data_IF_466948752516
#
_entry.id   IF_466948752516
#
_cell.length_a   1.000
_cell.length_b   1.000
_cell.length_c   1.000
_cell.angle_alpha   90.00
_cell.angle_beta   90.00
_cell.angle_gamma   90.00
#
_symmetry.space_group_name_H-M   'P 1'
#
loop_
_entity.id
_entity.type
_entity.pdbx_description
1 polymer ?
#
# COMPACT_ATOMS: atom_id res chain seq x y z
N UNK A 1 1.03 -5.70 -23.25
CA UNK A 1 2.56 -6.24 -22.90
C UNK A 1 1.75 -5.00 -20.98
N UNK A 2 2.18 -5.62 -19.93
CA UNK A 2 1.22 -5.56 -18.58
C UNK A 2 2.29 -5.36 -17.72
N UNK A 3 3.04 -4.11 -17.93
CA UNK A 3 3.90 -3.37 -16.90
C UNK A 3 3.83 -3.11 -15.23
N UNK A 4 3.99 -4.53 -14.53
CA UNK A 4 3.76 -4.47 -13.00
C UNK A 4 4.46 -3.75 -12.54
N UNK A 5 4.86 -2.52 -12.17
CA UNK A 5 5.56 -1.73 -11.31
C UNK A 5 5.21 -2.04 -9.80
N UNK A 6 6.08 -3.07 -9.37
CA UNK A 6 5.84 -3.62 -7.96
C UNK A 6 6.38 -2.12 -6.98
N UNK A 7 5.50 -2.52 -6.01
CA UNK A 7 6.11 -0.82 -4.95
C UNK A 7 7.47 -0.82 -4.87
N UNK A 8 8.22 -1.36 -5.72
CA UNK A 8 9.48 -1.58 -5.34
C UNK A 8 10.61 -0.77 -6.11
N UNK A 9 10.03 0.40 -6.24
CA UNK A 9 10.85 1.80 -6.92
C UNK A 9 11.33 2.46 -5.00
N UNK A 10 12.33 2.15 -4.54
CA UNK A 10 12.57 2.59 -3.29
C UNK A 10 14.04 2.45 -3.41
N UNK A 11 14.08 4.14 -2.08
CA UNK A 11 15.07 4.25 -1.83
C UNK A 11 16.52 3.31 -1.81
N UNK A 12 17.28 3.03 -2.37
CA UNK A 12 18.47 1.95 -2.39
C UNK A 12 19.10 2.16 -1.02
N UNK A 13 18.78 3.06 -0.56
CA UNK A 13 20.02 2.71 1.04
C UNK A 13 19.15 2.02 1.98
N UNK A 14 17.84 1.98 2.11
CA UNK A 14 17.10 1.37 3.09
C UNK A 14 16.16 -0.11 2.46
N UNK A 15 16.26 -0.46 1.01
CA UNK A 15 15.57 -1.32 0.56
C UNK A 15 16.33 -2.67 1.07
N UNK A 16 15.32 -3.27 1.66
CA UNK A 16 15.82 -4.89 1.77
C UNK A 16 16.97 -5.56 0.27
N UNK A 17 17.70 -6.25 0.01
CA UNK A 17 18.02 -6.86 -1.64
C UNK A 17 16.78 -7.42 -1.79
N UNK A 18 16.90 -7.93 -0.40
CA UNK A 18 15.37 -8.85 -0.86
C UNK A 18 14.30 -8.59 -1.57
N UNK A 19 13.85 -7.11 -1.53
CA UNK A 19 12.49 -7.12 -1.86
C UNK A 19 12.88 -6.79 -3.49
N UNK A 20 14.21 -6.18 -3.96
CA UNK A 20 14.47 -6.01 -5.12
C UNK A 20 14.24 -7.31 -6.01
N UNK A 21 15.35 -8.50 -4.89
CA UNK A 21 15.07 -10.31 -5.79
C UNK A 21 13.59 -10.06 -5.64
N UNK A 22 13.48 -10.57 -4.93
CA UNK A 22 11.48 -10.76 -5.06
C UNK A 22 10.91 -10.00 -6.35
N UNK A 23 11.07 -8.72 -6.52
CA UNK A 23 10.33 -8.44 -7.92
C UNK A 23 10.77 -8.69 -9.11
N UNK A 24 11.91 -8.91 -9.13
CA UNK A 24 12.54 -9.37 -10.20
C UNK A 24 12.16 -10.53 -10.46
N UNK A 25 12.14 -11.31 -9.22
CA UNK A 25 11.65 -13.31 -9.30
C UNK A 25 10.14 -13.01 -10.09
N UNK A 26 9.56 -12.19 -9.33
CA UNK A 26 7.91 -11.89 -9.92
C UNK A 26 7.90 -11.64 -10.94
N UNK A 27 8.81 -10.55 -11.39
CA UNK A 27 8.80 -10.08 -13.03
C UNK A 27 8.96 -10.73 -14.09
N UNK A 28 10.14 -12.41 -13.51
CA UNK A 28 10.79 -13.57 -14.43
C UNK A 28 9.38 -14.53 -14.60
N UNK A 29 8.62 -15.01 -13.43
CA UNK A 29 7.73 -15.75 -13.28
C UNK A 29 6.77 -15.24 -14.15
N UNK A 30 6.46 -14.12 -13.85
CA UNK A 30 5.04 -13.92 -15.22
C UNK A 30 5.32 -13.16 -16.15
N UNK A 31 6.68 -12.99 -16.75
CA UNK A 31 7.00 -12.37 -17.82
C UNK A 31 6.92 -10.90 -18.18
N UNK A 32 7.22 -10.74 -17.26
CA UNK A 32 6.73 -9.16 -17.21
C UNK A 32 7.47 -8.39 -17.35
N UNK A 33 7.40 -7.17 -17.87
CA UNK A 33 9.00 -6.14 -18.14
C UNK A 33 8.91 -5.27 -16.70
N UNK A 34 10.47 -5.38 -16.47
CA UNK A 34 10.85 -4.93 -15.28
C UNK A 34 11.96 -4.10 -15.43
N UNK A 35 11.72 -3.10 -14.69
CA UNK A 35 12.85 -2.03 -14.80
C UNK A 35 13.15 -1.49 -13.15
N UNK A 36 14.12 -1.22 -12.66
CA UNK A 36 14.76 -0.16 -11.77
C UNK A 36 14.62 1.18 -11.36
N UNK A 37 14.63 1.91 -11.20
CA UNK A 37 14.97 3.54 -11.22
C UNK A 37 15.46 3.92 -9.72
N UNK A 38 16.28 4.43 -9.80
CA UNK A 38 16.73 4.80 -8.73
C UNK A 38 16.03 6.30 -8.16
N UNK A 39 15.50 6.46 -7.32
CA UNK A 39 14.77 7.94 -6.72
C UNK A 39 15.60 8.79 -6.00
N UNK A 40 16.42 8.51 -5.64
CA UNK A 40 17.37 9.07 -4.63
C UNK A 40 17.89 11.07 -4.90
N UNK A 41 18.22 11.10 -5.94
CA UNK A 41 18.43 12.21 -6.79
C UNK A 41 17.38 12.80 -6.55
N UNK A 42 16.15 12.41 -7.20
CA UNK A 42 15.14 13.61 -7.27
C UNK A 42 14.64 14.09 -5.91
N UNK A 43 14.25 12.90 -4.46
CA UNK A 43 14.20 12.94 -3.75
C UNK A 43 15.31 14.03 -2.87
N UNK A 44 16.75 13.95 -2.41
CA UNK A 44 17.52 14.85 -2.22
C UNK A 44 17.11 16.25 -2.49
N UNK A 45 16.71 16.47 -4.22
CA UNK A 45 16.45 17.73 -4.76
C UNK A 45 15.57 18.25 -3.71
N UNK A 46 14.37 17.82 -3.85
CA UNK A 46 13.31 18.16 -2.81
C UNK A 46 13.54 17.89 -1.72
N UNK A 47 14.11 17.68 -0.81
CA UNK A 47 14.80 17.76 0.44
C UNK A 47 15.37 19.22 0.39
N UNK A 48 16.67 19.80 -0.26
CA UNK A 48 17.05 20.67 -0.45
C UNK A 48 16.12 21.80 -0.55
N UNK A 49 15.52 21.65 -1.76
CA UNK A 49 14.07 23.16 -1.78
C UNK A 49 13.50 23.26 -0.46
N UNK A 50 13.17 22.13 0.45
CA UNK A 50 11.99 21.88 1.32
C UNK A 50 12.86 22.56 2.88
N UNK A 51 14.28 22.81 3.34
CA UNK A 51 15.17 22.83 3.92
C UNK A 51 15.24 24.45 4.05
N UNK A 52 15.02 24.99 2.94
CA UNK A 52 14.49 26.47 2.80
C UNK A 52 13.21 27.34 3.77
N UNK A 53 12.31 26.12 3.64
CA UNK A 53 10.71 26.80 3.50
C UNK A 53 10.79 26.21 4.72
N UNK A 54 11.15 24.91 5.75
CA UNK A 54 10.92 24.34 7.11
C UNK A 54 12.01 25.10 7.54
N UNK A 55 11.33 25.42 9.48
CA UNK A 55 12.18 25.87 10.17
C UNK A 55 12.45 24.80 10.73
N UNK A 56 12.25 24.05 11.23
CA UNK A 56 12.96 22.81 11.82
C UNK A 56 12.72 21.13 10.61
N UNK A 57 13.99 19.91 11.63
CA UNK A 57 13.74 19.48 10.93
C UNK A 57 11.96 18.77 10.56
N UNK A 58 12.31 18.17 8.74
CA UNK A 58 11.03 17.62 8.94
C UNK A 58 10.95 15.94 9.20
N UNK A 59 9.77 15.85 9.58
CA UNK A 59 9.28 14.61 10.76
C UNK A 59 9.25 13.27 9.30
N UNK A 60 9.58 12.67 9.83
CA UNK A 60 9.84 11.28 8.85
C UNK A 60 8.63 10.99 7.83
N UNK A 61 6.92 11.12 8.76
CA UNK A 61 6.49 10.93 7.50
C UNK A 61 6.12 11.97 6.70
N UNK A 62 6.84 13.16 6.64
CA UNK A 62 6.76 14.09 5.22
C UNK A 62 7.86 13.52 4.45
N UNK A 63 9.32 12.47 4.88
CA UNK A 63 10.26 12.23 3.86
C UNK A 63 9.40 10.96 3.58
N UNK A 64 8.80 9.83 4.29
CA UNK A 64 7.61 8.55 3.73
C UNK A 64 7.44 9.22 2.98
N UNK A 65 6.13 10.37 2.94
CA UNK A 65 5.44 10.71 1.88
C UNK A 65 6.06 11.50 0.33
N UNK A 66 6.94 12.04 0.49
CA UNK A 66 7.74 12.42 -0.40
C UNK A 66 8.16 11.19 -1.63
N UNK A 67 9.18 10.28 -0.81
CA UNK A 67 9.01 8.71 -1.18
C UNK A 67 8.11 8.43 -2.18
N UNK A 68 7.05 8.08 -1.31
CA UNK A 68 5.65 7.83 -1.76
C UNK A 68 4.96 8.25 -3.34
N UNK A 69 5.03 9.71 -3.16
CA UNK A 69 4.97 10.68 -4.36
C UNK A 69 5.62 10.75 -5.40
N UNK A 70 7.13 10.62 -5.65
CA UNK A 70 8.22 10.51 -6.15
C UNK A 70 7.81 9.37 -7.01
N UNK A 71 7.32 8.18 -6.54
CA UNK A 71 6.94 7.30 -7.25
C UNK A 71 6.38 7.25 -8.01
N UNK A 72 4.77 7.86 -7.68
CA UNK A 72 3.60 8.15 -8.17
C UNK A 72 3.72 9.11 -9.71
N UNK A 73 4.70 10.27 -9.33
CA UNK A 73 4.96 11.00 -10.64
C UNK A 73 5.87 10.36 -11.37
N UNK A 74 6.96 9.61 -10.93
CA UNK A 74 7.44 8.69 -12.33
C UNK A 74 6.46 7.65 -13.06
N UNK A 75 5.86 7.07 -12.20
CA UNK A 75 4.80 5.88 -13.03
C UNK A 75 3.94 6.99 -13.85
N UNK A 76 3.26 7.55 -13.52
CA UNK A 76 2.43 8.77 -14.36
C UNK A 76 2.90 9.46 -15.78
N UNK A 77 4.49 9.52 -15.62
CA UNK A 77 5.23 9.92 -16.74
C UNK A 77 5.18 8.97 -17.47
N UNK A 78 5.49 7.61 -16.65
CA UNK A 78 5.73 6.50 -17.82
C UNK A 78 4.51 5.85 -18.49
N UNK A 79 3.90 6.20 -17.79
CA UNK A 79 2.32 5.74 -17.83
C UNK A 79 1.55 6.74 -19.59
N UNK A 80 1.94 7.94 -19.30
CA UNK A 80 1.68 8.90 -20.27
C UNK A 80 2.44 9.18 -21.40
N UNK A 81 3.73 8.58 -21.43
CA UNK A 81 4.91 8.14 -22.63
C UNK A 81 4.46 6.99 -23.57
N UNK A 82 4.19 6.02 -22.42
CA UNK A 82 3.74 4.46 -23.39
C UNK A 82 2.63 4.55 -23.35
N UNK A 83 1.22 5.62 -23.40
CA UNK A 83 0.44 5.44 -22.76
C UNK A 83 -0.74 3.77 -22.57
N UNK A 84 -0.51 4.04 -20.85
CA UNK A 84 0.01 2.70 -20.06
C UNK A 84 -1.26 2.83 -19.31
N UNK A 85 -2.13 2.38 -18.84
CA UNK A 85 -2.84 2.27 -17.29
C UNK A 85 -2.28 1.96 -16.10
N UNK A 86 -2.13 2.84 -15.47
CA UNK A 86 -1.70 3.08 -14.37
C UNK A 86 -2.22 2.33 -13.51
N UNK A 87 -1.76 1.08 -12.30
CA UNK A 87 -3.04 0.25 -11.08
C UNK A 87 -2.46 0.92 -10.46
N UNK A 88 -2.99 1.17 -9.00
CA UNK A 88 -3.31 1.69 -8.21
C UNK A 88 -3.16 0.38 -6.97
N UNK A 89 -2.28 -0.20 -6.37
CA UNK A 89 -2.26 -1.40 -5.15
C UNK A 89 -2.84 -1.55 -4.04
N UNK A 90 -3.67 -0.05 -3.61
CA UNK A 90 -3.63 -0.24 -1.89
C UNK A 90 -4.98 -1.24 -2.06
N UNK A 91 -5.00 -1.97 -0.75
CA UNK A 91 -6.59 -2.33 -0.52
C UNK A 91 -7.11 -2.24 0.56
N UNK A 92 -8.41 -2.82 0.48
CA UNK A 92 -9.17 -2.10 1.39
C UNK A 92 -9.12 -2.13 2.61
N UNK A 93 -8.39 -2.59 3.67
CA UNK A 93 -7.74 -2.59 4.75
C UNK A 93 -6.98 -1.15 5.07
N UNK A 94 -5.91 -1.12 3.98
CA UNK A 94 -5.46 -0.01 3.74
C UNK A 94 -6.03 1.63 3.75
N UNK A 95 -6.92 0.99 2.45
CA UNK A 95 -7.26 2.41 2.26
C UNK A 95 -8.51 2.91 3.51
N UNK A 96 -9.14 1.76 4.31
CA UNK A 96 -10.19 2.00 5.19
C UNK A 96 -9.08 2.90 6.80
N UNK A 97 -8.20 2.67 6.63
CA UNK A 97 -7.28 3.02 7.82
C UNK A 97 -6.18 4.20 7.13
N UNK A 98 -6.65 4.72 5.93
CA UNK A 98 -6.12 5.61 5.80
C UNK A 98 -4.19 5.46 5.63
N UNK A 99 -3.98 4.23 5.54
CA UNK A 99 -2.79 3.80 5.46
C UNK A 99 -1.78 3.69 3.87
N UNK A 100 -2.11 4.90 3.32
CA UNK A 100 -1.66 5.09 2.28
C UNK A 100 -1.37 6.52 2.10
N UNK A 101 -0.51 7.04 0.72
CA UNK A 101 -0.35 8.24 0.66
C UNK A 101 -1.30 8.95 -1.01
N UNK A 102 -1.54 9.62 -0.34
CA UNK A 102 -2.46 10.77 -1.83
C UNK A 102 -1.51 11.36 -2.56
N UNK A 103 -1.78 11.08 -4.22
CA UNK A 103 -1.16 11.20 -4.86
C UNK A 103 0.39 10.33 -5.21
N UNK A 104 0.31 9.69 -4.16
CA UNK A 104 1.81 8.89 -4.28
C UNK A 104 1.13 7.03 -4.68
N UNK A 105 1.23 6.16 -3.54
CA UNK A 105 0.51 5.12 -3.93
C UNK A 105 -1.20 4.94 -4.26
N UNK A 106 -1.59 6.34 -4.19
CA UNK A 106 -3.30 6.19 -4.71
C UNK A 106 -3.16 6.68 -6.09
N UNK A 107 -1.93 6.76 -6.62
CA UNK A 107 -2.16 7.67 -7.92
C UNK A 107 -2.49 6.04 -9.06
N UNK A 108 -3.22 6.09 -9.99
CA UNK A 108 -3.60 5.60 -10.96
C UNK A 108 -4.92 5.63 -11.65
N UNK A 109 -5.17 4.97 -12.89
CA UNK A 109 -6.33 5.18 -13.27
C UNK A 109 -7.56 3.80 -12.84
N UNK A 110 -6.54 3.02 -12.22
CA UNK A 110 -7.91 1.13 -11.63
C UNK A 110 -6.48 1.04 -10.52
N UNK A 111 -7.99 0.53 -9.38
CA UNK A 111 -7.21 -0.25 -7.99
C UNK A 111 -8.36 -1.34 -8.05
N UNK A 112 -7.35 -2.23 -8.38
CA UNK A 112 -8.12 -3.44 -8.92
C UNK A 112 -8.55 -4.54 -7.96
N UNK A 113 -7.63 -4.26 -6.34
CA UNK A 113 -7.79 -5.15 -5.56
C UNK A 113 -8.46 -4.18 -3.92
N UNK A 114 -8.79 -3.20 -4.51
CA UNK A 114 -9.11 -1.99 -3.57
C UNK A 114 -10.37 -2.34 -2.87
N UNK A 115 -11.37 -2.81 -3.11
CA UNK A 115 -12.07 -3.91 -2.38
C UNK A 115 -12.13 -5.32 -1.92
N UNK A 116 -10.48 -5.63 -1.73
CA UNK A 116 -10.62 -6.93 -1.18
C UNK A 116 -9.82 -6.13 0.04
N UNK A 117 -10.29 -7.31 1.21
CA UNK A 117 -9.55 -7.08 2.54
C UNK A 117 -8.08 -7.59 2.22
N UNK A 118 -7.06 -6.84 3.10
CA UNK A 118 -5.40 -7.61 3.30
C UNK A 118 -5.78 -8.99 3.47
N UNK A 119 -6.12 -9.61 4.28
CA UNK A 119 -6.44 -11.30 4.74
C UNK A 119 -7.12 -12.17 3.56
N UNK A 120 -8.01 -11.38 2.63
CA UNK A 120 -8.20 -11.91 1.50
C UNK A 120 -7.27 -11.90 0.13
N UNK A 121 -6.88 -10.87 0.25
CA UNK A 121 -5.49 -11.00 -0.53
C UNK A 121 -4.89 -12.15 -0.25
N UNK A 122 -4.08 -12.02 1.01
CA UNK A 122 -3.21 -13.24 1.14
C UNK A 122 -3.55 -14.76 0.48
N UNK A 123 -5.26 -15.15 1.12
CA UNK A 123 -5.87 -16.17 0.61
C UNK A 123 -5.63 -16.22 -0.75
N UNK A 124 -5.83 -15.46 -1.65
CA UNK A 124 -5.94 -15.29 -3.22
C UNK A 124 -4.29 -15.81 -3.47
N UNK A 125 -3.86 -14.66 -2.96
CA UNK A 125 -2.22 -15.04 -3.29
C UNK A 125 -2.10 -16.58 -3.37
N UNK A 126 -2.28 -17.16 -1.78
CA UNK A 126 -2.03 -18.95 -1.50
C UNK A 126 -2.86 -19.51 -2.67
N UNK A 127 -4.09 -19.63 -3.00
CA UNK A 127 -4.89 -20.05 -4.02
C UNK A 127 -3.61 -19.68 -5.42
N UNK A 128 -3.87 -18.83 -6.10
CA UNK A 128 -3.40 -18.37 -7.13
C UNK A 128 -1.75 -19.50 -7.00
N UNK A 129 -1.00 -19.57 -6.43
CA UNK A 129 0.51 -20.09 -6.03
C UNK A 129 0.12 -21.14 -6.11
N UNK A 130 -0.82 -22.15 -5.58
CA UNK A 130 -1.05 -23.67 -5.49
C UNK A 130 -1.52 -23.95 -6.39
N UNK A 131 -2.13 -23.12 -7.69
CA UNK A 131 -2.60 -23.60 -9.40
C UNK A 131 -1.41 -23.46 -9.77
N UNK A 132 -0.49 -22.33 -9.67
CA UNK A 132 0.61 -21.95 -10.95
C UNK A 132 1.27 -20.97 -9.98
N UNK A 133 3.09 -21.49 -9.82
CA UNK A 133 3.78 -20.94 -9.15
C UNK A 133 3.80 -19.51 -9.78
N UNK A 134 3.19 -18.66 -9.49
CA UNK A 134 3.05 -16.83 -9.86
C UNK A 134 4.42 -15.93 -9.05
N UNK A 135 4.80 -16.45 -7.52
CA UNK A 135 5.51 -15.39 -6.74
C UNK A 135 6.19 -15.87 -5.96
N UNK A 136 7.05 -16.21 -5.70
CA UNK A 136 8.27 -16.66 -3.99
C UNK A 136 7.04 -16.71 -3.01
N UNK A 137 7.45 -17.77 -1.92
CA UNK A 137 6.46 -17.79 -0.85
C UNK A 137 6.61 -16.80 0.08
N UNK A 138 7.50 -16.15 0.23
CA UNK A 138 8.20 -15.60 0.62
C UNK A 138 7.36 -13.93 0.94
N UNK A 139 6.81 -13.71 -0.31
CA UNK A 139 5.80 -12.88 -0.76
C UNK A 139 4.38 -13.28 0.32
N UNK A 140 4.17 -14.28 0.62
CA UNK A 140 3.33 -14.96 1.11
C UNK A 140 3.17 -15.02 2.66
N UNK A 141 4.72 -15.30 3.01
CA UNK A 141 4.81 -15.41 4.32
C UNK A 141 5.31 -14.06 5.15
N UNK A 142 5.65 -13.17 4.37
CA UNK A 142 6.16 -12.33 5.18
C UNK A 142 5.50 -11.60 5.84
N UNK A 143 5.52 -10.53 6.77
CA UNK A 143 4.73 -9.09 7.42
C UNK A 143 4.49 -7.90 6.76
N UNK A 144 3.44 -7.66 6.71
CA UNK A 144 3.51 -5.95 5.50
C UNK A 144 4.19 -5.86 6.37
N UNK A 145 4.73 -4.47 5.64
CA UNK A 145 5.18 -2.92 5.28
C UNK A 145 5.32 -2.64 4.36
N UNK A 146 4.92 -1.42 4.93
CA UNK A 146 5.26 -0.31 3.80
C UNK A 146 6.62 0.42 2.94
N UNK A 147 7.44 -0.41 3.67
CA UNK A 147 8.86 -0.66 3.65
C UNK A 147 9.49 1.15 2.78
N UNK A 148 9.12 2.16 3.96
CA UNK A 148 9.12 3.49 3.70
C UNK A 148 10.26 3.35 4.28
N UNK A 149 10.57 2.85 5.40
CA UNK A 149 11.85 3.22 6.72
C UNK A 149 12.06 1.67 7.13
N UNK A 150 13.57 1.62 7.31
CA UNK A 150 14.45 0.23 7.80
C UNK A 150 13.55 -0.12 9.20
N UNK A 151 13.31 -1.56 8.89
CA UNK A 151 12.62 -2.35 9.81
C UNK A 151 11.40 -2.26 10.12
N UNK A 152 10.72 -1.41 9.25
CA UNK A 152 8.81 -0.79 9.29
C UNK A 152 8.29 -2.10 9.16
N UNK A 153 6.98 -2.02 10.57
CA UNK A 153 5.86 -3.14 9.79
C UNK A 153 4.52 -2.44 9.67
N UNK A 154 4.06 -2.95 8.89
CA UNK A 154 2.34 -2.10 9.68
C UNK A 154 1.63 -2.13 10.83
N UNK A 155 1.71 -3.44 11.39
CA UNK A 155 1.58 -3.49 12.69
C UNK A 155 2.26 -3.15 13.71
N UNK A 156 3.22 -2.42 13.46
CA UNK A 156 3.87 -0.75 14.55
C UNK A 156 2.74 0.18 14.55
N UNK A 157 1.58 0.46 13.36
CA UNK A 157 0.64 1.39 13.71
C UNK A 157 -0.51 1.20 13.46
N UNK A 158 -1.19 -0.45 13.03
CA UNK A 158 -2.23 -0.88 12.84
C UNK A 158 -2.45 -2.40 13.48
N UNK A 159 -3.84 -2.74 14.47
CA UNK A 159 -3.36 -3.79 14.78
C UNK A 159 -4.00 -4.86 13.81
N UNK A 160 -2.89 -6.57 14.45
CA UNK A 160 -2.82 -7.48 12.82
C UNK A 160 -4.13 -7.32 12.12
N UNK A 161 -3.50 -7.91 11.40
CA UNK A 161 -4.79 -7.86 9.24
C UNK A 161 -6.12 -8.73 9.81
N UNK A 162 -5.79 -9.70 10.53
CA UNK A 162 -6.74 -10.77 11.09
C UNK A 162 -8.29 -10.54 11.84
N UNK A 163 -7.65 -9.10 12.78
CA UNK A 163 -8.30 -8.93 13.56
C UNK A 163 -9.00 -7.48 12.97
N UNK A 164 -8.41 -6.71 12.90
CA UNK A 164 -8.53 -5.70 11.85
C UNK A 164 -9.92 -5.62 10.43
N UNK A 165 -9.35 -6.82 9.95
CA UNK A 165 -10.42 -6.79 8.75
C UNK A 165 -12.07 -7.23 9.07
N UNK A 166 -11.93 -8.19 10.36
CA UNK A 166 -12.87 -8.98 10.64
C UNK A 166 -13.48 -7.59 10.67
N UNK A 167 -13.15 -6.80 12.36
CA UNK A 167 -13.72 -5.37 12.23
C UNK A 167 -14.32 -4.81 10.96
N UNK A 168 -13.51 -4.47 10.53
CA UNK A 168 -14.14 -3.91 9.07
C UNK A 168 -15.09 -4.27 8.42
N UNK A 169 -15.00 -5.91 8.35
CA UNK A 169 -16.19 -6.27 7.43
C UNK A 169 -17.86 -6.39 8.63
N UNK A 170 -17.47 -6.26 9.53
CA UNK A 170 -18.48 -6.19 10.84
C UNK A 170 -19.50 -4.90 10.43
N UNK A 171 -18.55 -3.91 10.26
CA UNK A 171 -18.75 -2.33 10.34
C UNK A 171 -19.04 -2.16 9.19
N UNK A 172 -18.31 -2.04 7.86
CA UNK A 172 -18.60 -1.71 6.97
C UNK A 172 -19.35 -2.44 6.08
N UNK A 173 -19.25 -3.96 6.13
CA UNK A 173 -20.19 -5.05 5.05
C UNK A 173 -21.09 -5.26 5.55
N UNK A 174 -21.44 -5.59 6.67
CA UNK A 174 -22.52 -5.85 7.29
C UNK A 174 -23.44 -4.33 8.05
N UNK A 175 -22.61 -3.69 8.10
CA UNK A 175 -23.08 -2.13 8.61
C UNK A 175 -23.76 -2.49 9.78
N UNK A 176 -22.98 -2.96 11.16
CA UNK A 176 -23.39 -2.79 12.49
C UNK A 176 -22.86 -1.94 12.65
N UNK A 177 -23.83 -1.81 14.10
CA UNK A 177 -23.05 -0.80 14.75
C UNK A 177 -21.93 -0.69 15.57
N UNK A 178 -21.06 0.21 16.31
CA UNK A 178 -19.80 -0.41 16.68
C UNK A 178 -20.13 -1.10 18.43
N UNK A 179 -21.32 -0.80 18.66
CA UNK A 179 -21.56 -1.66 20.10
C UNK A 179 -22.11 -3.22 19.79
N UNK A 180 -22.66 -3.39 18.99
CA UNK A 180 -23.21 -4.83 17.79
C UNK A 180 -21.48 -4.96 17.78
N UNK A 181 -20.80 -4.70 17.32
CA UNK A 181 -19.52 -5.02 16.75
C UNK A 181 -18.33 -5.62 18.28
N UNK A 182 -18.86 -5.17 19.17
CA UNK A 182 -18.02 -5.37 20.63
C UNK A 182 -18.70 -6.37 21.34
N UNK A 183 -20.24 -6.19 20.84
CA UNK A 183 -20.87 -7.92 21.37
C UNK A 183 -20.49 -8.92 20.72
N UNK A 184 -19.73 -9.17 19.54
CA UNK A 184 -19.18 -10.22 18.66
C UNK A 184 -17.88 -10.65 19.70
N UNK A 185 -17.26 -10.11 20.52
CA UNK A 185 -16.67 -10.48 21.60
C UNK A 185 -15.41 -9.45 21.15
N UNK A 186 -15.27 -8.60 20.66
CA UNK A 186 -14.17 -7.44 20.09
C UNK A 186 -13.90 -6.59 21.57
N UNK A 187 -12.13 -6.09 21.52
CA UNK A 187 -12.11 -5.32 22.55
C UNK A 187 -12.54 -3.80 21.96
N UNK A 188 -13.46 -3.24 23.34
CA UNK A 188 -14.13 -1.92 22.88
C UNK A 188 -12.87 -0.65 22.26
N UNK A 189 -11.85 -0.69 22.94
CA UNK A 189 -11.13 0.55 22.93
C UNK A 189 -10.65 0.17 21.50
N UNK A 190 -10.58 -1.00 21.03
CA UNK A 190 -9.89 -1.48 19.31
C UNK A 190 -10.84 -1.14 18.71
N UNK A 191 -11.98 -1.63 19.05
CA UNK A 191 -13.07 -1.10 17.84
C UNK A 191 -13.24 0.37 17.55
N UNK A 192 -13.75 1.08 18.69
CA UNK A 192 -13.72 2.25 18.62
C UNK A 192 -12.60 3.49 17.78
N UNK A 193 -11.37 3.01 18.21
CA UNK A 193 -9.97 2.95 17.63
C UNK A 193 -10.32 2.99 16.00
N UNK A 194 -10.41 1.83 15.76
CA UNK A 194 -10.37 1.36 14.06
C UNK A 194 -12.07 2.23 13.67
N UNK A 195 -13.34 2.25 13.93
CA UNK A 195 -13.68 3.05 13.62
C UNK A 195 -13.61 4.79 13.45
N UNK A 196 -13.13 5.32 14.48
CA UNK A 196 -12.79 6.52 14.82
C UNK A 196 -11.73 6.49 13.35
N UNK A 197 -10.77 5.90 13.39
CA UNK A 197 -9.92 6.03 12.48
C UNK A 197 -10.29 5.75 10.65
N UNK A 198 -11.26 4.95 10.59
CA UNK A 198 -12.26 4.83 9.47
C UNK A 198 -12.63 6.10 9.04
N UNK A 199 -13.55 6.75 10.30
CA UNK A 199 -14.44 7.62 9.72
C UNK A 199 -12.81 9.04 9.44
N UNK A 200 -11.76 9.55 10.13
CA UNK A 200 -11.45 10.68 9.74
C UNK A 200 -10.55 10.31 8.63
N UNK A 201 -11.02 9.31 7.82
CA UNK A 201 -9.74 9.34 6.55
C UNK A 201 -10.92 8.78 5.28
N UNK A 202 -12.03 9.16 5.84
CA UNK A 202 -12.81 8.97 4.18
C UNK A 202 -12.47 10.19 3.30
N UNK A 203 -11.67 11.16 3.60
CA UNK A 203 -10.96 12.37 2.89
C UNK A 203 -10.03 11.39 2.27
N UNK A 204 -9.30 10.83 1.94
CA UNK A 204 -8.60 9.91 1.42
C UNK A 204 -9.10 8.42 0.03
N UNK A 205 -10.82 8.04 0.56
CA UNK A 205 -11.14 7.29 -0.02
C UNK A 205 -11.71 7.83 -0.86
N UNK A 206 -12.10 8.93 -0.65
CA UNK A 206 -12.42 9.72 -1.56
C UNK A 206 -11.88 10.30 -3.03
N UNK A 207 -10.39 9.98 -2.94
CA UNK A 207 -9.30 10.21 -3.99
C UNK A 207 -8.80 9.28 -4.65
N UNK A 208 -9.09 7.59 -4.37
CA UNK A 208 -8.39 6.73 -4.87
C UNK A 208 -9.26 6.70 -6.23
N UNK A 209 -8.34 5.95 -7.31
CA UNK A 209 -8.77 5.60 -8.42
C UNK A 209 -10.39 4.51 -8.37
N UNK A 210 -11.11 4.29 -9.38
CA UNK A 210 -11.81 3.47 -9.51
C UNK A 210 -11.84 1.88 -9.04
N UNK A 211 -12.59 1.17 -8.03
CA UNK A 211 -12.25 -0.08 -8.15
C UNK A 211 -13.02 -1.30 -8.72
N UNK A 212 -12.34 -2.13 -8.82
CA UNK A 212 -13.80 -3.50 -9.19
C UNK A 212 -14.94 -3.46 -8.82
N UNK A 213 -15.74 -3.21 -9.23
CA UNK A 213 -16.82 -4.04 -8.76
C UNK A 213 -17.15 -5.66 -7.84
N UNK A 214 -16.67 -6.49 -7.00
CA UNK A 214 -16.82 -7.67 -6.94
C UNK A 214 -18.49 -8.47 -6.05
#
# INVERSE_FOLDING_TARGET
RDFCLSRGLGDVYKRQELSLAIASQIAKLNRLDYQEVDLQPTIEAQEILLQGIFKQEPKNIVIENLQARERGKILMALANQNNYLLLACGNKSELAMGYCTLYGDTCGGLAPIANLYKSQIFELAKWRNNKNKMMPEEVISRAPSAELAAGQKDEDSLPPYVLLDKILQLYIDRKQTPAQVIAEGFDAVTVEWIIKRYHAQEFKRQQVPPALKL
#
